data_IF_018057768768
#
_entry.id   IF_018057768768
#
_cell.length_a   1.000
_cell.length_b   1.000
_cell.length_c   1.000
_cell.angle_alpha   90.00
_cell.angle_beta   90.00
_cell.angle_gamma   90.00
#
_symmetry.space_group_name_H-M   'P 1'
#
loop_
_entity.id
_entity.type
_entity.pdbx_description
1 polymer ?
#
# COMPACT_ATOMS: atom_id res chain seq x y z
N UNK A 1 18.26 48.72 40.67
CA UNK A 1 18.58 47.17 39.86
C UNK A 1 17.44 47.46 38.53
N UNK A 2 17.69 47.99 37.80
CA UNK A 2 16.43 48.49 36.21
C UNK A 2 16.95 47.46 35.42
N UNK A 3 15.41 47.33 34.62
CA UNK A 3 15.48 46.54 33.79
C UNK A 3 15.88 47.05 32.28
N UNK A 4 16.13 46.53 31.42
CA UNK A 4 16.71 47.13 30.59
C UNK A 4 16.73 47.22 29.08
N UNK A 5 17.11 48.32 28.81
CA UNK A 5 16.96 49.74 27.29
C UNK A 5 16.28 48.49 25.81
N UNK A 6 15.60 48.78 25.36
CA UNK A 6 15.40 49.07 23.63
C UNK A 6 16.41 49.33 22.76
N UNK A 7 16.88 48.58 22.29
CA UNK A 7 17.38 49.48 20.76
C UNK A 7 16.17 48.89 19.80
N UNK A 8 15.99 50.07 18.58
CA UNK A 8 15.30 50.40 17.18
C UNK A 8 15.99 49.72 16.45
N UNK A 9 14.70 49.23 15.13
CA UNK A 9 15.01 48.93 13.48
C UNK A 9 16.43 49.10 13.25
N UNK A 10 17.15 48.47 12.53
CA UNK A 10 18.15 48.70 11.18
C UNK A 10 17.53 48.04 9.67
N UNK A 11 17.72 48.97 9.18
CA UNK A 11 16.96 48.41 7.25
C UNK A 11 17.89 47.46 6.36
N UNK A 12 17.03 47.49 5.51
CA UNK A 12 17.42 46.15 4.27
C UNK A 12 18.78 46.54 3.80
N UNK A 13 19.33 45.44 3.56
CA UNK A 13 20.04 45.43 2.03
C UNK A 13 19.60 44.13 1.46
N UNK A 14 19.18 44.23 0.12
CA UNK A 14 19.42 43.64 -0.80
C UNK A 14 20.29 42.57 -1.18
N UNK A 15 20.46 40.98 -1.22
CA UNK A 15 21.34 40.61 -1.94
C UNK A 15 20.61 38.92 -2.58
N UNK A 16 19.66 39.30 -3.54
CA UNK A 16 19.04 37.81 -4.11
C UNK A 16 20.55 37.37 -4.99
N UNK A 17 20.93 36.33 -3.50
CA UNK A 17 21.61 35.06 -4.00
C UNK A 17 20.51 34.21 -4.38
N UNK A 18 20.70 33.55 -5.65
CA UNK A 18 19.28 32.73 -6.38
C UNK A 18 19.61 31.70 -6.16
N UNK A 19 19.07 30.46 -5.00
CA UNK A 19 19.89 29.36 -4.56
C UNK A 19 19.55 28.55 -5.79
N UNK A 20 20.80 28.30 -6.88
CA UNK A 20 20.44 27.65 -8.23
C UNK A 20 20.72 26.23 -6.98
N UNK A 21 18.67 25.64 -7.27
CA UNK A 21 18.99 24.12 -6.75
C UNK A 21 19.50 23.64 -8.18
N UNK A 22 20.67 22.38 -7.81
CA UNK A 22 21.25 21.62 -8.38
C UNK A 22 20.23 20.82 -9.40
N UNK A 23 19.72 21.03 -10.37
CA UNK A 23 18.96 19.98 -11.04
C UNK A 23 19.93 18.40 -11.16
N UNK A 24 19.54 18.18 -9.98
CA UNK A 24 20.08 16.25 -10.23
C UNK A 24 18.92 15.92 -10.23
N UNK A 25 18.52 15.80 -11.95
CA UNK A 25 17.34 14.91 -11.96
C UNK A 25 17.92 13.49 -11.75
N UNK A 26 17.46 12.88 -10.33
CA UNK A 26 17.85 11.80 -9.93
C UNK A 26 17.12 10.82 -10.72
N UNK A 27 17.86 9.93 -11.69
CA UNK A 27 17.22 8.73 -12.41
C UNK A 27 16.50 7.71 -10.81
N UNK A 28 15.17 8.08 -10.67
CA UNK A 28 14.35 7.87 -9.99
C UNK A 28 14.75 5.85 -10.46
N UNK A 29 14.47 5.22 -9.87
CA UNK A 29 14.54 4.07 -9.97
C UNK A 29 13.38 3.95 -10.35
N UNK A 30 12.40 2.92 -11.55
CA UNK A 30 11.55 2.57 -12.07
C UNK A 30 10.53 2.69 -10.62
N UNK A 31 9.39 3.16 -10.47
CA UNK A 31 8.78 3.12 -9.47
C UNK A 31 8.29 1.56 -9.26
N UNK A 32 8.00 0.83 -8.24
CA UNK A 32 7.81 -0.67 -8.17
C UNK A 32 6.43 -0.51 -7.93
N UNK A 33 5.96 -1.17 -8.75
CA UNK A 33 4.34 -1.73 -8.44
C UNK A 33 3.83 -2.05 -7.16
N UNK A 34 2.67 -0.93 -7.65
CA UNK A 34 2.26 -1.32 -6.18
C UNK A 34 1.79 -2.07 -5.01
N UNK A 35 1.78 -2.40 -3.51
CA UNK A 35 1.25 -3.41 -2.82
C UNK A 35 0.08 -3.93 -3.11
N UNK A 36 -0.87 -2.82 -3.11
CA UNK A 36 -1.90 -3.34 -3.50
C UNK A 36 -2.39 -3.98 -4.79
N UNK A 37 -2.00 -3.70 -5.82
CA UNK A 37 -1.83 -3.54 -7.02
C UNK A 37 -1.10 -5.10 -7.06
N UNK A 38 -0.18 -5.43 -6.65
CA UNK A 38 0.30 -6.86 -6.74
C UNK A 38 -0.45 -8.14 -6.09
N UNK A 39 -0.92 -7.75 -4.83
CA UNK A 39 -1.87 -8.47 -4.16
C UNK A 39 -3.14 -8.72 -4.82
N UNK A 40 -3.42 -7.64 -5.27
CA UNK A 40 -4.59 -8.02 -6.08
C UNK A 40 -4.76 -9.03 -7.73
N UNK A 41 -3.47 -8.52 -8.33
CA UNK A 41 -3.18 -9.47 -9.33
C UNK A 41 -3.38 -10.57 -9.44
N UNK A 42 -2.55 -10.88 -7.91
CA UNK A 42 -2.06 -12.63 -7.74
C UNK A 42 -3.90 -13.49 -7.19
N UNK A 43 -4.57 -12.64 -5.87
CA UNK A 43 -5.73 -13.00 -5.97
C UNK A 43 -6.34 -13.29 -6.87
N UNK A 44 -6.82 -12.32 -7.91
CA UNK A 44 -7.43 -12.48 -9.65
C UNK A 44 -6.67 -14.06 -10.32
N UNK A 45 -5.85 -13.89 -10.14
CA UNK A 45 -4.92 -15.38 -11.08
C UNK A 45 -5.63 -16.50 -10.58
N UNK A 46 -5.54 -16.74 -8.87
CA UNK A 46 -5.59 -17.91 -8.72
C UNK A 46 -6.79 -18.64 -8.51
N UNK A 47 -7.98 -17.43 -9.14
CA UNK A 47 -9.19 -18.61 -9.71
C UNK A 47 -10.03 -19.26 -8.45
N UNK A 48 -10.01 -20.35 -8.77
CA UNK A 48 -10.60 -21.18 -8.05
C UNK A 48 -9.92 -22.13 -6.63
N UNK A 49 -8.89 -22.14 -6.67
CA UNK A 49 -7.94 -22.19 -5.85
C UNK A 49 -8.02 -21.47 -4.56
N UNK A 50 -8.12 -20.11 -5.33
CA UNK A 50 -7.94 -18.91 -3.94
C UNK A 50 -6.50 -18.95 -3.09
N UNK A 51 -6.66 -18.11 -2.45
CA UNK A 51 -5.31 -17.69 -2.17
C UNK A 51 -5.61 -17.87 -0.81
N UNK A 52 -4.35 -17.70 0.30
CA UNK A 52 -4.38 -17.77 1.55
C UNK A 52 -3.09 -15.97 1.80
N UNK A 53 -3.27 -15.57 3.09
CA UNK A 53 -2.37 -14.34 3.82
C UNK A 53 -0.61 -15.00 3.62
N UNK A 54 -0.45 -16.10 3.43
CA UNK A 54 1.04 -16.88 3.33
C UNK A 54 1.29 -16.65 1.62
N UNK A 55 0.49 -17.06 1.07
CA UNK A 55 0.41 -16.56 -0.78
C UNK A 55 0.79 -15.64 -0.86
N UNK A 56 0.60 -14.75 -0.53
CA UNK A 56 0.77 -13.08 -0.54
C UNK A 56 1.75 -12.70 -0.23
N UNK A 57 2.35 -13.13 1.14
CA UNK A 57 3.43 -13.10 1.63
C UNK A 57 4.71 -13.72 0.41
N UNK A 58 4.61 -15.06 0.05
CA UNK A 58 5.63 -15.47 -0.72
C UNK A 58 5.62 -15.18 -1.96
N UNK A 59 4.42 -15.23 -2.66
CA UNK A 59 4.81 -14.74 -4.03
C UNK A 59 4.49 -13.64 -4.66
N UNK A 60 3.48 -12.27 -3.91
CA UNK A 60 3.62 -11.20 -3.95
C UNK A 60 4.86 -10.64 -3.50
N UNK A 61 5.93 -11.17 -2.45
CA UNK A 61 7.04 -10.21 -1.82
C UNK A 61 6.54 -9.21 -1.10
N UNK A 62 5.13 -9.62 -0.27
CA UNK A 62 5.29 -8.27 0.33
C UNK A 62 5.16 -8.78 2.10
N UNK A 63 5.81 -7.74 2.90
CA UNK A 63 5.89 -7.76 3.98
C UNK A 63 5.12 -8.41 4.70
N UNK A 64 3.39 -7.97 4.83
CA UNK A 64 1.77 -8.99 5.13
C UNK A 64 1.15 -9.17 4.00
N UNK A 65 0.10 -9.90 4.55
CA UNK A 65 -0.90 -10.40 3.66
C UNK A 65 -1.84 -10.22 4.06
N UNK A 66 -2.18 -9.80 4.71
CA UNK A 66 -3.21 -9.37 5.34
C UNK A 66 -4.27 -8.47 5.54
N UNK A 67 -5.70 -8.06 5.26
CA UNK A 67 -6.20 -7.32 5.06
C UNK A 67 -6.74 -6.85 3.48
N UNK A 68 -5.87 -7.51 2.72
CA UNK A 68 -6.09 -7.12 1.41
C UNK A 68 -7.55 -7.80 1.20
N UNK A 69 -7.81 -8.99 1.70
CA UNK A 69 -9.47 -9.87 1.14
C UNK A 69 -10.30 -8.92 2.00
N UNK A 70 -10.29 -8.12 3.05
CA UNK A 70 -11.09 -7.80 3.84
C UNK A 70 -11.64 -6.57 3.56
N UNK A 71 -10.10 -5.77 2.81
CA UNK A 71 -10.40 -4.21 2.23
C UNK A 71 -11.19 -4.11 1.29
N UNK A 72 -10.65 -5.80 -0.16
CA UNK A 72 -11.75 -5.69 -1.23
C UNK A 72 -13.12 -5.67 -0.94
N UNK A 73 -13.74 -6.86 -0.18
CA UNK A 73 -14.74 -6.81 0.76
C UNK A 73 -15.85 -5.33 1.09
N UNK A 74 -14.66 -4.39 1.74
CA UNK A 74 -15.56 -3.03 2.17
C UNK A 74 -15.72 -1.97 0.81
N UNK A 75 -14.48 -1.94 0.41
CA UNK A 75 -14.43 -1.42 -0.72
C UNK A 75 -15.08 -1.74 -1.93
N UNK A 76 -15.57 -2.50 -2.33
CA UNK A 76 -16.27 -3.38 -3.62
C UNK A 76 -17.83 -3.95 -2.91
N UNK A 77 -18.16 -4.33 -2.01
CA UNK A 77 -19.17 -4.60 -1.36
C UNK A 77 -19.48 -6.26 -2.06
N UNK A 78 -18.18 -6.78 -1.68
CA UNK A 78 -17.99 -8.41 -2.66
C UNK A 78 -17.95 -8.63 -1.53
N UNK A 79 -18.32 -10.48 -1.36
CA UNK A 79 -18.30 -11.14 -0.32
C UNK A 79 -17.26 -12.04 -1.24
N UNK A 80 -16.22 -12.84 -0.44
CA UNK A 80 -15.14 -14.11 -0.60
C UNK A 80 -15.68 -14.96 0.20
N UNK A 81 -15.51 -16.22 -0.06
CA UNK A 81 -15.44 -17.24 0.22
C UNK A 81 -14.48 -17.39 1.33
N UNK A 82 -14.60 -18.09 1.93
CA UNK A 82 -13.49 -18.51 3.47
C UNK A 82 -13.51 -19.92 3.80
N UNK A 83 -12.49 -20.97 3.44
CA UNK A 83 -12.57 -21.94 3.76
C UNK A 83 -11.21 -22.14 4.82
N UNK A 84 -11.24 -22.98 5.76
CA UNK A 84 -10.41 -23.26 6.41
C UNK A 84 -9.70 -23.98 5.95
N UNK A 85 -8.12 -23.29 6.00
CA UNK A 85 -7.03 -24.70 5.62
C UNK A 85 -6.07 -24.84 7.29
N UNK A 86 -5.19 -25.40 6.62
CA UNK A 86 -4.52 -26.05 8.16
C UNK A 86 -3.42 -25.64 7.92
N UNK A 87 -3.01 -24.60 9.01
CA UNK A 87 -1.45 -23.97 8.94
C UNK A 87 -0.52 -24.64 9.17
N UNK A 88 0.60 -25.06 8.15
CA UNK A 88 1.52 -26.12 8.28
C UNK A 88 2.30 -25.53 9.71
N UNK A 89 2.38 -24.42 9.63
CA UNK A 89 3.10 -23.83 10.89
C UNK A 89 2.72 -23.86 12.37
N UNK A 90 1.28 -24.53 12.28
CA UNK A 90 0.57 -24.83 13.47
C UNK A 90 0.24 -23.88 13.77
N UNK A 91 -0.05 -22.42 13.77
CA UNK A 91 0.01 -21.21 14.53
C UNK A 91 -1.71 -20.91 13.77
N UNK A 92 -2.68 -20.73 14.58
CA UNK A 92 -3.48 -20.04 14.26
C UNK A 92 -4.47 -20.49 13.27
N UNK A 93 -5.65 -20.16 12.92
CA UNK A 93 -6.63 -20.86 11.64
C UNK A 93 -6.43 -20.09 10.79
N UNK A 94 -5.49 -20.80 9.36
CA UNK A 94 -5.72 -19.86 8.18
C UNK A 94 -6.65 -20.14 7.41
N UNK A 95 -7.09 -19.21 6.83
CA UNK A 95 -8.05 -18.66 5.58
C UNK A 95 -7.61 -18.96 4.05
N UNK A 96 -8.02 -19.80 3.23
CA UNK A 96 -8.08 -19.85 1.83
C UNK A 96 -9.46 -18.95 1.39
N UNK A 97 -8.94 -17.53 0.66
CA UNK A 97 -10.16 -16.77 0.12
C UNK A 97 -9.97 -17.36 -1.23
N UNK A 98 -11.32 -17.19 -1.70
CA UNK A 98 -11.62 -17.31 -3.09
C UNK A 98 -13.45 -16.24 -3.71
N UNK A 99 -13.41 -15.62 -4.74
CA UNK A 99 -14.45 -15.55 -5.30
C UNK A 99 -15.33 -16.35 -5.77
N UNK A 100 -16.64 -15.82 -5.11
CA UNK A 100 -17.67 -17.08 -5.47
C UNK A 100 -18.59 -16.73 -7.09
N UNK A 101 -18.40 -15.29 -7.55
CA UNK A 101 -19.07 -14.96 -8.79
C UNK A 101 -17.98 -14.21 -9.42
N UNK A 102 -18.44 -14.53 -10.79
CA UNK A 102 -17.87 -14.09 -11.80
C UNK A 102 -18.10 -12.17 -11.74
N UNK A 103 -19.43 -11.85 -11.39
CA UNK A 103 -19.31 -10.62 -10.98
C UNK A 103 -18.57 -9.98 -10.58
N UNK A 104 -18.55 -10.55 -9.28
CA UNK A 104 -17.07 -9.96 -8.33
C UNK A 104 -15.87 -9.73 -8.61
N UNK A 105 -15.43 -10.69 -9.37
CA UNK A 105 -14.00 -10.48 -10.09
C UNK A 105 -13.72 -9.43 -11.14
N UNK A 106 -15.13 -8.85 -11.69
CA UNK A 106 -15.39 -7.88 -13.14
C UNK A 106 -14.95 -6.46 -11.94
N UNK A 107 -15.89 -6.23 -10.71
CA UNK A 107 -15.68 -5.53 -9.78
C UNK A 107 -14.39 -5.36 -9.49
N UNK A 108 -13.64 -6.48 -9.02
CA UNK A 108 -11.73 -5.76 -8.95
C UNK A 108 -11.09 -5.18 -10.16
N UNK A 109 -11.71 -6.47 -10.99
CA UNK A 109 -10.47 -5.88 -12.71
C UNK A 109 -10.92 -4.27 -12.70
N UNK A 110 -11.98 -3.67 -12.52
CA UNK A 110 -12.36 -2.61 -12.96
C UNK A 110 -11.84 -1.52 -11.80
N UNK A 111 -11.68 -1.55 -10.25
CA UNK A 111 -10.96 -0.83 -9.29
C UNK A 111 -9.62 -1.45 -9.50
N UNK A 112 -8.95 -1.61 -10.21
CA UNK A 112 -7.48 -1.85 -9.80
C UNK A 112 -6.78 -0.95 -10.68
#
# INVERSE_FOLDING_TARGET
MNKKNRPLQAANSDIRVSDVTPLTKSLQAPKRTPKKHRARVYMLRTGIEGWTENDILRYCRLSSGRNYATELERQLGITLERIDEKNPDGIGTHLRYRFSCRGDVLKVITHM
#
